data_IF_170061843036
#
_entry.id   IF_170061843036
#
_cell.length_a   1.000
_cell.length_b   1.000
_cell.length_c   1.000
_cell.angle_alpha   90.00
_cell.angle_beta   90.00
_cell.angle_gamma   90.00
#
_symmetry.space_group_name_H-M   'P 1'
#
loop_
_entity.id
_entity.type
_entity.pdbx_description
1 polymer ?
#
# COMPACT_ATOMS: atom_id res chain seq x y z
N UNK A 1 17.16 -22.91 -20.47
CA UNK A 1 17.68 -21.39 -20.36
C UNK A 1 17.29 -20.70 -19.37
N UNK A 2 17.68 -20.05 -18.71
CA UNK A 2 17.28 -19.53 -17.50
C UNK A 2 16.63 -18.25 -17.52
N UNK A 3 15.32 -18.13 -17.97
CA UNK A 3 14.62 -17.00 -17.96
C UNK A 3 14.12 -15.97 -17.05
N UNK A 4 15.74 -14.69 -16.86
CA UNK A 4 15.61 -14.03 -15.98
C UNK A 4 14.81 -12.94 -16.66
N UNK A 5 13.38 -13.44 -16.11
CA UNK A 5 12.15 -12.79 -16.02
C UNK A 5 12.76 -11.09 -15.52
N UNK A 6 13.24 -9.80 -15.96
CA UNK A 6 13.19 -8.40 -15.99
C UNK A 6 11.69 -8.11 -15.27
N UNK A 7 12.11 -7.91 -13.77
CA UNK A 7 11.33 -7.41 -12.55
C UNK A 7 10.92 -5.69 -13.33
N UNK A 8 10.13 -5.19 -13.80
CA UNK A 8 9.64 -3.59 -14.33
C UNK A 8 10.06 -3.28 -12.57
N UNK A 9 11.03 -1.94 -12.86
CA UNK A 9 11.26 -1.13 -11.67
C UNK A 9 10.08 -0.02 -11.35
N UNK A 10 10.02 -0.30 -10.02
CA UNK A 10 8.94 0.12 -9.42
C UNK A 10 9.29 1.85 -9.78
N UNK A 11 8.96 2.73 -10.32
CA UNK A 11 8.74 3.82 -10.17
C UNK A 11 8.01 4.89 -10.03
N UNK A 12 7.55 5.44 -8.81
CA UNK A 12 6.56 6.38 -7.99
C UNK A 12 6.89 7.58 -8.73
N UNK A 13 6.43 8.07 -9.68
CA UNK A 13 7.18 9.36 -10.35
C UNK A 13 6.30 10.24 -9.80
N UNK A 14 6.76 10.71 -8.28
CA UNK A 14 6.42 11.57 -7.65
C UNK A 14 7.24 13.10 -8.27
N UNK A 15 6.32 13.89 -9.08
CA UNK A 15 6.21 15.03 -10.56
C UNK A 15 6.53 16.53 -9.23
N UNK A 16 7.31 16.97 -8.65
CA UNK A 16 7.77 18.33 -8.34
C UNK A 16 7.83 19.59 -9.49
N UNK A 17 7.16 20.31 -9.95
CA UNK A 17 7.91 21.71 -9.68
C UNK A 17 6.93 22.53 -9.75
N UNK A 18 7.25 23.46 -8.47
CA UNK A 18 6.68 24.94 -7.83
C UNK A 18 7.62 25.46 -7.77
N UNK A 19 7.46 26.79 -8.76
CA UNK A 19 8.49 27.59 -8.47
C UNK A 19 7.72 29.32 -7.73
N UNK A 20 8.07 29.39 -6.82
CA UNK A 20 8.13 30.92 -6.56
C UNK A 20 9.21 31.52 -5.73
N UNK A 21 9.51 32.53 -5.92
CA UNK A 21 10.54 33.68 -4.77
C UNK A 21 10.06 34.91 -5.62
N UNK A 22 10.14 35.80 -4.45
CA UNK A 22 9.71 36.11 -3.00
C UNK A 22 9.19 37.50 -2.53
N UNK A 23 9.27 37.66 -1.32
CA UNK A 23 8.77 38.62 -1.47
C UNK A 23 8.51 38.81 0.46
N UNK A 24 9.44 40.02 0.73
CA UNK A 24 10.09 40.39 2.27
C UNK A 24 9.10 41.81 2.74
N UNK A 25 8.99 41.40 4.03
CA UNK A 25 9.20 42.85 4.98
C UNK A 25 8.65 41.86 6.76
N UNK A 26 9.15 41.96 7.47
CA UNK A 26 9.32 42.61 9.19
C UNK A 26 9.30 41.57 9.86
N UNK A 27 9.84 41.83 11.55
CA UNK A 27 10.32 40.95 12.16
C UNK A 27 9.42 42.01 13.59
N UNK A 28 8.59 40.79 14.62
CA UNK A 28 8.38 40.88 16.05
C UNK A 28 8.37 39.74 16.74
N UNK A 29 9.39 39.32 17.60
CA UNK A 29 9.57 38.75 18.94
C UNK A 29 9.20 37.07 18.81
N UNK A 30 10.49 36.27 19.72
CA UNK A 30 10.12 34.69 20.37
C UNK A 30 9.21 34.50 20.73
N UNK A 31 7.98 34.34 19.66
CA UNK A 31 6.59 33.92 21.30
C UNK A 31 7.09 32.52 20.60
N UNK A 32 7.50 31.73 21.88
CA UNK A 32 7.61 30.40 22.10
C UNK A 32 6.17 29.69 21.94
N UNK A 33 5.51 29.47 20.78
CA UNK A 33 4.33 28.75 20.38
C UNK A 33 5.58 27.38 20.68
N UNK A 34 4.61 26.42 21.84
CA UNK A 34 4.39 25.26 21.55
C UNK A 34 3.17 24.79 21.05
N UNK A 35 3.10 24.70 19.68
CA UNK A 35 2.16 24.43 18.90
C UNK A 35 2.94 22.58 18.71
N UNK A 36 1.81 22.07 20.04
CA UNK A 36 1.77 20.92 19.97
C UNK A 36 1.48 20.87 18.08
N UNK A 37 2.78 20.86 17.32
CA UNK A 37 2.52 20.08 16.16
C UNK A 37 1.69 19.20 16.29
N UNK A 38 -0.12 18.66 16.08
CA UNK A 38 -0.37 17.88 15.19
C UNK A 38 -0.12 17.73 13.84
N UNK A 39 0.53 17.00 13.74
CA UNK A 39 1.09 16.65 12.07
C UNK A 39 -0.27 16.35 11.30
N UNK A 40 -0.50 17.19 10.60
CA UNK A 40 -1.50 17.53 9.51
C UNK A 40 -1.50 16.13 8.71
N UNK A 41 -2.42 15.76 8.48
CA UNK A 41 -2.64 14.84 7.54
C UNK A 41 -2.63 15.78 6.34
N UNK A 42 -2.51 14.79 4.97
CA UNK A 42 -1.47 15.18 3.73
C UNK A 42 -2.75 14.62 2.51
N UNK A 43 -2.76 15.58 1.66
CA UNK A 43 -3.04 14.53 0.38
C UNK A 43 -2.01 13.48 -0.08
N UNK A 44 -0.80 13.46 0.05
CA UNK A 44 0.06 11.98 -0.11
C UNK A 44 -0.37 10.92 0.93
N UNK A 45 -0.76 11.29 2.58
CA UNK A 45 -0.93 10.67 3.41
C UNK A 45 -2.18 9.58 2.84
N UNK A 46 -3.21 10.24 2.13
CA UNK A 46 -4.69 9.99 1.58
C UNK A 46 -4.20 9.00 0.09
N UNK A 47 -3.47 9.55 -0.30
CA UNK A 47 -3.30 8.39 -1.58
C UNK A 47 -2.54 7.28 -0.98
N UNK A 48 -1.47 7.40 0.04
CA UNK A 48 -0.88 6.19 0.45
C UNK A 48 -1.68 5.29 1.16
N UNK A 49 -2.56 5.55 1.75
CA UNK A 49 -3.64 4.95 2.19
C UNK A 49 -4.73 4.06 1.41
N UNK A 50 -4.90 4.98 0.27
CA UNK A 50 -5.68 4.72 -0.83
C UNK A 50 -5.29 3.31 -1.56
N UNK A 51 -3.59 3.91 -2.10
CA UNK A 51 -2.85 2.41 -2.50
C UNK A 51 -2.70 0.78 -1.67
N UNK A 52 -2.27 0.86 -0.39
CA UNK A 52 -2.26 0.29 0.41
C UNK A 52 -3.67 -0.60 0.78
N UNK A 53 -4.99 0.00 0.90
CA UNK A 53 -6.15 -0.46 0.67
C UNK A 53 -6.48 -1.54 -0.46
N UNK A 54 -5.39 -1.22 -1.38
CA UNK A 54 -5.85 -2.08 -2.54
C UNK A 54 -4.50 -3.15 -2.46
N UNK A 55 -4.20 -2.82 -2.23
CA UNK A 55 -2.64 -3.70 -2.35
C UNK A 55 -2.81 -4.73 -1.26
N UNK A 56 -3.45 -4.49 -0.03
CA UNK A 56 -3.54 -5.34 1.30
C UNK A 56 -4.95 -6.71 0.56
N UNK A 57 -5.75 -5.94 -0.21
CA UNK A 57 -7.04 -6.52 -0.76
C UNK A 57 -6.26 -7.72 -2.25
N UNK A 58 -5.29 -6.88 -2.74
CA UNK A 58 -4.46 -7.83 -3.71
C UNK A 58 -3.69 -9.12 -2.91
N UNK A 59 -3.11 -8.74 -2.17
CA UNK A 59 -2.34 -10.10 -1.06
C UNK A 59 -4.10 -10.91 -0.61
N UNK A 60 -4.73 -10.23 -0.34
CA UNK A 60 -5.68 -11.65 0.65
C UNK A 60 -6.37 -11.89 -0.82
N UNK A 61 -6.67 -11.45 -1.92
CA UNK A 61 -7.16 -11.97 -3.06
C UNK A 61 -6.58 -13.32 -3.80
N UNK A 62 -5.24 -12.99 -3.80
CA UNK A 62 -4.63 -13.78 -4.37
C UNK A 62 -4.34 -15.09 -3.60
N UNK A 63 -4.00 -14.93 -1.94
CA UNK A 63 -4.06 -16.07 -1.27
C UNK A 63 -5.29 -16.42 -1.44
N UNK A 64 -5.96 -16.39 -1.74
CA UNK A 64 -7.52 -16.64 -1.37
C UNK A 64 -7.65 -17.50 -2.54
N UNK A 65 -7.26 -17.38 -3.87
CA UNK A 65 -7.04 -18.19 -5.65
C UNK A 65 -6.03 -19.21 -5.21
N UNK A 66 -4.97 -19.03 -4.80
CA UNK A 66 -3.72 -19.91 -4.45
C UNK A 66 -4.34 -20.80 -3.67
N UNK A 67 -5.15 -20.49 -2.21
CA UNK A 67 -5.31 -22.09 -1.27
C UNK A 67 -6.70 -22.54 -2.17
N UNK A 68 -7.62 -22.18 -2.54
CA UNK A 68 -7.98 -23.18 -3.55
C UNK A 68 -7.88 -23.92 -4.45
N UNK A 69 -6.83 -23.20 -5.55
CA UNK A 69 -5.79 -24.14 -6.33
C UNK A 69 -5.08 -25.32 -5.71
N UNK A 70 -4.41 -24.63 -4.72
CA UNK A 70 -3.50 -26.04 -4.29
C UNK A 70 -3.14 -26.29 -2.57
N UNK A 71 -4.43 -25.82 -2.22
CA UNK A 71 -5.60 -26.21 -0.82
C UNK A 71 -4.18 -26.51 0.20
N UNK A 72 -3.53 -25.37 0.30
CA UNK A 72 -2.21 -25.37 1.64
C UNK A 72 -2.89 -24.35 2.56
N UNK A 73 -3.24 -24.68 3.52
CA UNK A 73 -3.34 -23.81 4.67
C UNK A 73 -2.63 -23.08 5.20
N UNK A 74 -1.54 -22.53 4.76
CA UNK A 74 -0.81 -21.22 4.93
C UNK A 74 -1.42 -20.19 3.96
N UNK A 75 -1.67 -20.59 2.87
CA UNK A 75 -2.16 -19.27 2.26
C UNK A 75 -3.81 -18.79 2.81
N UNK A 76 -4.48 -19.90 2.93
CA UNK A 76 -5.75 -19.64 3.72
C UNK A 76 -5.57 -19.03 5.37
N UNK A 77 -4.29 -19.02 5.85
CA UNK A 77 -3.73 -18.69 7.30
C UNK A 77 -3.44 -17.21 6.95
N UNK A 78 -2.85 -16.80 6.05
CA UNK A 78 -2.46 -15.58 5.57
C UNK A 78 -3.21 -14.76 4.93
N UNK A 79 -4.60 -15.13 4.03
CA UNK A 79 -5.60 -14.55 3.46
C UNK A 79 -6.24 -13.57 4.58
N UNK A 80 -6.05 -14.35 5.77
CA UNK A 80 -7.17 -14.49 6.94
C UNK A 80 -6.24 -13.44 8.05
N UNK A 81 -5.05 -13.39 7.42
CA UNK A 81 -4.31 -11.93 8.26
C UNK A 81 -4.64 -10.46 7.20
N UNK A 82 -4.16 -10.91 6.14
CA UNK A 82 -4.43 -9.73 5.49
C UNK A 82 -6.12 -8.79 5.56
N UNK A 83 -7.11 -9.68 5.37
CA UNK A 83 -8.02 -9.23 6.46
C UNK A 83 -8.23 -8.53 7.03
N UNK A 84 -6.74 -8.56 8.10
CA UNK A 84 -7.05 -7.48 9.15
C UNK A 84 -6.43 -6.32 9.16
N UNK A 85 -5.21 -6.89 8.16
CA UNK A 85 -4.49 -5.43 7.39
C UNK A 85 -5.39 -4.46 6.75
N UNK A 86 -6.18 -5.04 5.85
CA UNK A 86 -7.64 -4.86 5.07
C UNK A 86 -8.11 -3.97 6.13
N UNK A 87 -8.88 -4.21 7.65
CA UNK A 87 -9.63 -4.05 8.19
C UNK A 87 -8.99 -2.38 9.01
N UNK A 88 -7.59 -2.48 9.07
CA UNK A 88 -6.92 -1.77 9.87
C UNK A 88 -6.55 -0.64 9.37
N UNK A 89 -6.63 -0.74 7.75
CA UNK A 89 -6.76 0.68 6.97
C UNK A 89 -7.49 0.67 6.92
N UNK A 90 -9.02 0.35 6.28
CA UNK A 90 -10.43 1.05 6.35
C UNK A 90 -10.59 1.72 7.17
N UNK A 91 -10.15 1.23 8.82
CA UNK A 91 -10.40 1.97 9.65
C UNK A 91 -10.01 3.77 9.82
N UNK A 92 -8.51 3.52 9.33
CA UNK A 92 -7.96 4.69 9.07
C UNK A 92 -8.46 5.82 8.02
N UNK A 93 -8.78 5.07 6.78
CA UNK A 93 -9.82 5.77 5.71
C UNK A 93 -10.89 6.24 6.30
N UNK A 94 -11.64 5.25 6.98
CA UNK A 94 -12.99 6.63 7.82
C UNK A 94 -12.58 7.53 9.08
N UNK A 95 -11.24 7.35 9.53
CA UNK A 95 -10.97 8.25 10.71
C UNK A 95 -10.48 9.46 10.26
N UNK A 96 -9.49 9.70 8.75
CA UNK A 96 -9.52 10.63 7.90
C UNK A 96 -10.29 10.94 7.03
N UNK A 97 -11.31 10.55 6.74
CA UNK A 97 -12.40 11.11 5.47
C UNK A 97 -12.09 10.60 4.21
N UNK A 98 -11.48 9.34 4.22
CA UNK A 98 -10.61 9.28 2.70
C UNK A 98 -12.16 8.10 2.26
N UNK A 99 -12.22 8.43 0.95
CA UNK A 99 -13.11 7.44 0.08
C UNK A 99 -12.73 6.21 0.01
N UNK A 100 -13.18 5.32 0.64
CA UNK A 100 -12.76 3.54 0.17
C UNK A 100 -12.86 2.97 -1.13
N UNK A 101 -11.49 3.30 -1.64
CA UNK A 101 -11.72 2.32 -3.62
C UNK A 101 -12.55 0.72 -3.62
N UNK A 102 -12.43 0.49 -2.37
CA UNK A 102 -12.41 -1.16 -2.57
C UNK A 102 -13.95 -1.77 -3.18
N UNK A 103 -13.59 -2.57 -4.49
CA UNK A 103 -14.70 -3.04 -5.09
C UNK A 103 -15.02 -4.52 -4.11
N UNK A 104 -16.19 -4.62 -4.54
CA UNK A 104 -17.19 -6.11 -3.76
C UNK A 104 -16.20 -7.56 -3.71
N UNK A 105 -16.08 -7.81 -5.44
CA UNK A 105 -15.26 -8.96 -5.91
C UNK A 105 -14.11 -8.91 -5.42
N UNK A 106 -13.78 -10.66 -5.09
CA UNK A 106 -12.42 -11.08 -5.40
C UNK A 106 -11.77 -10.58 -6.43
N UNK A 107 -10.76 -10.00 -6.41
CA UNK A 107 -9.37 -9.77 -7.81
C UNK A 107 -10.26 -8.87 -8.86
N UNK A 108 -11.35 -7.77 -7.83
CA UNK A 108 -11.51 -6.55 -8.82
C UNK A 108 -10.80 -5.25 -7.87
N UNK A 109 -10.37 -4.78 -8.62
CA UNK A 109 -9.23 -3.05 -8.35
C UNK A 109 -9.91 -2.23 -8.93
N UNK A 110 -10.29 -0.97 -8.13
CA UNK A 110 -10.57 0.33 -8.76
C UNK A 110 -8.90 0.66 -9.84
N UNK A 111 -8.14 0.70 -8.72
CA UNK A 111 -6.67 1.11 -9.39
C UNK A 111 -6.24 -0.31 -10.84
N UNK A 112 -5.78 0.53 -12.05
CA UNK A 112 -6.00 -0.17 -13.04
C UNK A 112 -3.90 -0.81 -13.19
N UNK A 113 -3.30 -0.33 -11.93
CA UNK A 113 -2.31 -1.06 -12.00
C UNK A 113 -2.30 -2.18 -11.07
N UNK A 114 -2.81 -1.76 -9.86
CA UNK A 114 -2.76 -2.88 -9.24
C UNK A 114 -3.87 -4.07 -9.39
N UNK A 115 -4.88 -3.93 -10.15
CA UNK A 115 -5.50 -4.84 -11.17
C UNK A 115 -4.25 -5.79 -11.57
N UNK A 116 -3.49 -5.36 -12.79
CA UNK A 116 -2.57 -5.86 -13.42
C UNK A 116 -1.82 -6.93 -12.82
N UNK A 117 -1.12 -5.98 -11.76
CA UNK A 117 -0.02 -6.80 -10.36
C UNK A 117 -1.31 -8.15 -9.92
N UNK A 118 -2.51 -8.58 -9.74
CA UNK A 118 -3.04 -9.06 -9.43
C UNK A 118 -3.14 -10.29 -10.43
N UNK A 119 -3.19 -9.69 -11.95
CA UNK A 119 -3.51 -10.56 -12.90
C UNK A 119 -2.26 -11.49 -13.07
N UNK A 120 -1.23 -10.77 -12.95
CA UNK A 120 0.32 -11.03 -13.14
C UNK A 120 0.30 -12.32 -12.02
N UNK A 121 0.69 -11.57 -10.85
CA UNK A 121 0.76 -12.57 -9.56
C UNK A 121 -0.10 -13.63 -9.81
N UNK A 122 -1.52 -14.08 -10.05
CA UNK A 122 -2.30 -15.43 -10.33
C UNK A 122 -1.65 -15.95 -11.41
N UNK A 123 -1.47 -15.40 -12.24
CA UNK A 123 -1.14 -16.19 -13.43
C UNK A 123 0.12 -17.27 -13.04
N UNK A 124 1.44 -16.63 -12.21
CA UNK A 124 2.69 -17.29 -11.90
C UNK A 124 2.41 -18.16 -10.70
N UNK A 125 1.40 -17.78 -9.85
CA UNK A 125 1.75 -18.41 -9.00
C UNK A 125 0.32 -19.78 -9.32
N UNK A 126 -0.10 -19.56 -10.45
CA UNK A 126 -0.95 -20.93 -10.84
C UNK A 126 0.07 -21.75 -11.42
N UNK A 127 1.36 -21.60 -11.97
CA UNK A 127 2.00 -22.46 -12.78
C UNK A 127 2.68 -23.61 -11.64
N UNK A 128 2.77 -23.74 -10.78
CA UNK A 128 3.46 -24.59 -9.70
C UNK A 128 3.20 -24.06 -7.97
N UNK A 129 2.95 -25.17 -7.56
CA UNK A 129 3.10 -24.76 -6.00
C UNK A 129 4.34 -23.97 -5.51
N UNK A 130 5.34 -24.18 -6.72
CA UNK A 130 6.82 -23.89 -5.81
C UNK A 130 6.32 -22.41 -6.48
N UNK A 131 5.91 -21.84 -7.30
CA UNK A 131 6.12 -20.41 -8.20
C UNK A 131 4.37 -19.89 -6.59
N UNK A 132 3.97 -20.76 -6.64
CA UNK A 132 2.63 -19.46 -5.68
C UNK A 132 3.35 -19.61 -4.04
N UNK A 133 4.16 -19.93 -3.40
CA UNK A 133 4.88 -19.95 -2.62
C UNK A 133 5.99 -18.56 -2.99
N UNK A 134 6.88 -18.45 -4.10
CA UNK A 134 7.69 -17.52 -4.62
C UNK A 134 6.59 -16.15 -4.84
N UNK A 135 5.19 -15.93 -5.34
CA UNK A 135 4.50 -15.51 -5.46
C UNK A 135 4.03 -14.64 -3.80
N UNK A 136 3.92 -15.85 -2.64
CA UNK A 136 3.40 -14.90 -1.59
C UNK A 136 4.94 -14.43 -0.87
N UNK A 137 6.36 -14.92 -1.53
CA UNK A 137 7.06 -14.17 -0.77
C UNK A 137 7.44 -12.84 -1.50
N UNK A 138 7.14 -12.65 -2.87
CA UNK A 138 7.15 -11.27 -3.58
C UNK A 138 6.43 -10.65 -3.09
N UNK A 139 4.78 -10.82 -2.75
CA UNK A 139 4.27 -9.99 -2.04
C UNK A 139 4.39 -9.67 -0.51
N UNK A 140 4.83 -10.47 -0.02
CA UNK A 140 5.11 -9.54 1.41
C UNK A 140 6.72 -8.60 1.46
N UNK A 141 7.49 -9.20 0.46
CA UNK A 141 8.61 -8.21 0.17
C UNK A 141 8.22 -6.60 -0.41
N UNK A 142 7.49 -7.03 -1.46
CA UNK A 142 6.85 -5.36 -2.08
C UNK A 142 6.06 -4.86 -0.56
N UNK A 143 4.99 -5.37 -0.11
CA UNK A 143 4.27 -4.99 0.85
C UNK A 143 5.66 -4.33 2.35
N UNK A 144 6.15 -5.08 2.83
CA UNK A 144 7.38 -4.37 3.70
C UNK A 144 8.10 -3.29 3.19
N UNK A 145 8.12 -3.36 1.98
CA UNK A 145 9.06 -2.21 1.25
C UNK A 145 7.80 -0.85 1.29
N UNK A 146 7.06 -1.18 0.89
CA UNK A 146 5.78 0.26 0.38
C UNK A 146 5.04 1.12 2.23
N UNK A 147 5.64 -0.33 3.17
CA UNK A 147 5.23 0.28 4.27
C UNK A 147 6.45 1.07 5.02
N UNK A 148 7.54 0.78 4.48
CA UNK A 148 8.75 1.66 5.23
C UNK A 148 8.34 3.10 4.42
N UNK A 149 8.65 3.29 2.97
CA UNK A 149 8.10 4.15 2.24
C UNK A 149 7.09 5.23 3.37
N UNK A 150 6.13 4.53 3.23
CA UNK A 150 4.85 5.12 3.69
C UNK A 150 5.02 5.93 5.34
N UNK A 151 5.70 5.08 6.13
CA UNK A 151 6.35 5.64 7.41
C UNK A 151 7.25 6.69 7.50
N UNK A 152 7.97 6.37 5.95
CA UNK A 152 9.11 7.38 6.46
C UNK A 152 8.48 9.12 5.51
N UNK A 153 7.49 8.58 4.54
CA UNK A 153 6.63 10.04 4.33
C UNK A 153 5.72 10.44 4.88
N UNK A 154 5.14 10.26 6.18
CA UNK A 154 4.14 10.73 6.81
C UNK A 154 4.73 10.99 7.60
N UNK A 155 3.73 12.24 8.44
CA UNK A 155 4.56 12.77 9.57
C UNK A 155 3.11 12.19 10.91
N UNK A 156 2.29 11.84 10.22
CA UNK A 156 0.81 10.95 11.56
C UNK A 156 0.79 10.61 12.35
N UNK A 157 0.97 10.49 13.46
CA UNK A 157 1.66 9.29 14.56
C UNK A 157 0.52 8.21 14.62
N UNK A 158 -0.28 8.16 14.32
CA UNK A 158 -1.72 6.92 14.25
C UNK A 158 -1.38 6.05 12.85
N UNK A 159 -0.43 6.65 11.64
CA UNK A 159 -0.55 6.43 10.02
C UNK A 159 1.00 4.98 10.55
N UNK A 160 2.17 6.17 11.36
CA UNK A 160 3.40 5.01 12.02
C UNK A 160 2.97 4.51 12.82
N UNK A 161 1.92 3.95 13.44
CA UNK A 161 2.11 3.11 14.32
C UNK A 161 1.01 1.53 13.73
N UNK A 162 -0.17 2.06 12.53
CA UNK A 162 -0.32 1.42 11.77
C UNK A 162 0.55 0.39 10.95
N UNK A 163 1.11 1.18 9.75
CA UNK A 163 2.10 0.44 8.81
C UNK A 163 3.29 0.02 10.29
#
# INVERSE_FOLDING_TARGET
MKATALIPAIALALGTVFTALPSAAEARGPARNNQTQTSAFTAEDAQTLTWMREEEKLARDVYINLYQQWNKAIFDNIAASEQRHIDAIASLMVRFDVPDPSLPGVGEFSNPEIQSMYDDLLEQGSLSLTEAFWVGATIEDVDIYDLQIAIENTEVGTLKTTY
#
